data_IF_490802117326
#
_entry.id   IF_490802117326
#
_cell.length_a   1.000
_cell.length_b   1.000
_cell.length_c   1.000
_cell.angle_alpha   90.00
_cell.angle_beta   90.00
_cell.angle_gamma   90.00
#
_symmetry.space_group_name_H-M   'P 1'
#
loop_
_entity.id
_entity.type
_entity.pdbx_description
1 polymer ?
#
# COMPACT_ATOMS: atom_id res chain seq x y z
N UNK A 1 -11.80 17.43 12.24
CA UNK A 1 -11.23 16.24 12.61
C UNK A 1 -11.65 15.06 12.62
N UNK A 2 -12.58 14.80 13.66
CA UNK A 2 -13.30 13.97 13.78
C UNK A 2 -14.83 13.48 12.73
N UNK A 3 -15.58 14.06 11.87
CA UNK A 3 -15.98 13.95 10.60
C UNK A 3 -15.52 13.46 9.27
N UNK A 4 -13.86 13.41 9.32
CA UNK A 4 -13.29 12.98 8.66
C UNK A 4 -12.98 11.06 8.93
N UNK A 5 -12.88 10.83 10.18
CA UNK A 5 -12.49 9.41 10.05
C UNK A 5 -14.29 8.56 10.67
N UNK A 6 -15.11 9.35 10.93
CA UNK A 6 -16.06 8.64 11.30
C UNK A 6 -17.30 8.99 9.50
N UNK A 7 -16.61 8.65 8.74
CA UNK A 7 -17.36 9.11 7.33
C UNK A 7 -18.72 9.48 7.12
N UNK A 8 -19.43 10.27 6.30
CA UNK A 8 -20.77 10.82 6.16
C UNK A 8 -20.95 8.98 4.97
N UNK A 9 -20.02 8.38 4.57
CA UNK A 9 -20.14 7.33 3.68
C UNK A 9 -19.90 6.37 3.98
N UNK A 10 -19.78 5.91 5.70
CA UNK A 10 -19.83 5.22 6.19
C UNK A 10 -18.74 4.15 6.04
N UNK A 11 -17.32 4.52 6.22
CA UNK A 11 -16.04 4.33 5.79
C UNK A 11 -15.76 3.70 6.79
N UNK A 12 -15.26 2.01 6.99
CA UNK A 12 -14.44 1.97 8.29
C UNK A 12 -13.04 1.50 8.03
N UNK A 13 -11.96 1.67 9.17
CA UNK A 13 -10.54 1.17 9.28
C UNK A 13 -10.85 0.05 9.59
N UNK A 14 -9.80 -0.61 8.59
CA UNK A 14 -9.64 -1.98 9.20
C UNK A 14 -8.74 -2.06 10.17
N UNK A 15 -8.87 -2.99 11.66
CA UNK A 15 -7.95 -2.79 12.24
C UNK A 15 -6.47 -3.10 12.21
N UNK A 16 -5.67 -2.83 12.76
CA UNK A 16 -4.28 -3.12 12.73
C UNK A 16 -3.88 -4.69 12.76
N UNK A 17 -4.40 -5.79 13.64
CA UNK A 17 -4.51 -7.07 13.70
C UNK A 17 -4.64 -8.31 12.52
N UNK A 18 -6.11 -7.26 11.90
CA UNK A 18 -6.61 -8.33 10.90
C UNK A 18 -5.84 -7.89 9.60
N UNK A 19 -5.15 -6.74 9.64
CA UNK A 19 -4.73 -6.23 8.44
C UNK A 19 -3.07 -7.13 8.46
N UNK A 20 -2.29 -7.05 9.77
CA UNK A 20 -1.16 -7.95 9.96
C UNK A 20 -1.20 -9.81 9.83
N UNK A 21 -2.72 -9.72 10.03
CA UNK A 21 -3.26 -11.30 10.01
C UNK A 21 -3.31 -11.91 8.78
N UNK A 22 -4.08 -11.27 7.66
CA UNK A 22 -4.41 -11.58 6.16
C UNK A 22 -3.23 -11.54 5.06
N UNK A 23 -1.81 -10.51 5.63
CA UNK A 23 -0.32 -9.82 5.41
C UNK A 23 0.30 -11.14 5.31
N UNK A 24 0.13 -11.61 6.60
CA UNK A 24 1.02 -12.61 7.12
C UNK A 24 0.73 -14.25 6.87
N UNK A 25 -0.80 -14.59 6.28
CA UNK A 25 -1.44 -15.92 5.62
C UNK A 25 -0.60 -15.39 4.26
N UNK A 26 -0.84 -14.46 3.04
CA UNK A 26 -0.45 -14.15 2.17
C UNK A 26 0.81 -14.42 1.77
N UNK A 27 1.91 -13.90 3.07
CA UNK A 27 3.31 -13.79 3.22
C UNK A 27 3.81 -13.48 1.64
N UNK A 28 4.07 -11.56 1.11
CA UNK A 28 4.42 -11.65 0.06
C UNK A 28 5.71 -11.52 -0.16
N UNK A 29 6.23 -12.19 -1.24
CA UNK A 29 7.84 -12.29 -1.39
C UNK A 29 8.38 -11.04 -2.47
N UNK A 30 9.49 -10.34 -2.44
CA UNK A 30 9.89 -9.20 -3.34
C UNK A 30 9.75 -9.37 -4.49
N UNK A 31 9.22 -10.50 -5.13
CA UNK A 31 9.25 -10.44 -6.60
C UNK A 31 7.42 -10.07 -6.93
N UNK A 32 6.62 -10.51 -5.54
CA UNK A 32 5.39 -10.62 -5.91
C UNK A 32 4.77 -8.98 -6.55
N UNK A 33 3.69 -9.14 -7.34
CA UNK A 33 3.23 -7.70 -7.54
C UNK A 33 1.77 -7.54 -6.32
N UNK A 34 1.55 -6.12 -5.76
CA UNK A 34 0.73 -6.60 -4.68
C UNK A 34 -0.16 -5.28 -5.24
N UNK A 35 -1.42 -5.63 -5.39
CA UNK A 35 -2.39 -4.57 -5.72
C UNK A 35 -3.53 -4.48 -4.17
N UNK A 36 -3.90 -3.31 -3.66
CA UNK A 36 -4.99 -3.04 -3.00
C UNK A 36 -6.21 -1.80 -3.70
N UNK A 37 -7.29 -2.60 -4.46
CA UNK A 37 -8.11 -1.88 -5.37
C UNK A 37 -9.27 -0.75 -4.55
N UNK A 38 -9.17 -0.70 -3.13
CA UNK A 38 -9.56 -0.21 -2.10
C UNK A 38 -8.77 0.14 -1.09
N UNK A 39 -7.95 1.05 -1.16
CA UNK A 39 -6.61 1.14 -0.08
C UNK A 39 -6.56 2.08 0.82
N UNK A 40 -7.73 2.72 1.05
CA UNK A 40 -8.21 3.78 1.88
C UNK A 40 -6.76 4.65 2.14
N UNK A 41 -5.94 4.56 3.55
CA UNK A 41 -5.35 4.98 3.94
C UNK A 41 -3.80 4.44 3.99
N UNK A 42 -3.47 2.92 3.17
CA UNK A 42 -2.24 1.87 2.90
C UNK A 42 -2.18 1.40 3.36
N UNK A 43 -3.12 0.98 4.64
CA UNK A 43 -2.73 0.07 5.61
C UNK A 43 -2.16 -1.56 4.97
N UNK A 44 -3.06 -1.82 3.85
CA UNK A 44 -2.36 -3.74 3.12
C UNK A 44 -0.86 -3.51 2.60
N UNK A 45 -0.66 -1.77 2.09
CA UNK A 45 0.32 -1.88 1.33
C UNK A 45 1.89 -1.50 2.07
N UNK A 46 1.58 -0.81 3.06
CA UNK A 46 2.39 -0.38 4.30
C UNK A 46 2.94 -1.99 5.10
N UNK A 47 2.09 -3.03 5.30
CA UNK A 47 2.35 -4.06 5.91
C UNK A 47 2.90 -4.90 5.25
N UNK A 48 2.27 -4.96 3.58
CA UNK A 48 2.96 -5.90 2.85
C UNK A 48 4.22 -5.23 2.48
N UNK A 49 5.06 -4.40 2.65
CA UNK A 49 6.63 -3.32 2.64
C UNK A 49 6.84 -3.89 3.93
N UNK A 50 6.29 -3.55 5.42
CA UNK A 50 7.01 -4.02 6.06
C UNK A 50 7.33 -5.38 6.19
N UNK A 51 6.75 -6.09 5.42
CA UNK A 51 6.59 -7.92 5.57
C UNK A 51 8.25 -8.33 5.14
N UNK A 52 8.16 -7.69 3.76
CA UNK A 52 9.60 -7.93 2.28
C UNK A 52 10.36 -7.06 3.25
N UNK A 53 10.58 -5.63 3.77
CA UNK A 53 11.63 -5.41 4.43
C UNK A 53 12.15 -5.88 5.50
N UNK A 54 11.50 -6.50 6.53
CA UNK A 54 11.94 -7.51 7.49
C UNK A 54 12.69 -8.49 7.09
N UNK A 55 12.21 -8.97 6.25
CA UNK A 55 12.68 -10.39 6.07
C UNK A 55 13.73 -9.73 4.90
N UNK A 56 14.31 -8.90 4.04
CA UNK A 56 16.04 -8.53 3.47
C UNK A 56 16.18 -8.39 4.57
N UNK A 57 16.14 -7.21 5.42
CA UNK A 57 16.45 -7.14 6.67
C UNK A 57 17.63 -7.82 7.95
N UNK A 58 16.67 -9.35 7.75
CA UNK A 58 16.96 -10.47 8.55
C UNK A 58 18.10 -11.60 7.71
N UNK A 59 17.58 -11.25 6.16
CA UNK A 59 18.61 -12.50 5.47
C UNK A 59 19.56 -11.95 4.51
N UNK A 60 20.32 -10.39 4.21
CA UNK A 60 20.67 -10.08 3.69
C UNK A 60 21.93 -8.99 4.64
N UNK A 61 22.82 -8.39 3.58
CA UNK A 61 23.45 -7.06 4.06
C UNK A 61 22.99 -6.08 3.87
N UNK A 62 23.26 -5.34 4.97
CA UNK A 62 22.41 -3.79 5.15
C UNK A 62 22.07 -3.09 3.18
N UNK A 63 22.90 -3.05 2.52
CA UNK A 63 23.38 -2.56 1.11
C UNK A 63 22.18 -3.75 0.45
N UNK A 64 22.10 -4.82 0.82
CA UNK A 64 21.42 -6.01 -0.41
C UNK A 64 19.82 -5.88 -0.07
N UNK A 65 19.89 -5.48 1.42
CA UNK A 65 18.33 -5.84 1.68
C UNK A 65 18.01 -4.37 1.55
N UNK A 66 18.25 -3.14 1.46
CA UNK A 66 17.59 -2.15 1.13
C UNK A 66 17.55 -2.18 -0.38
N UNK A 67 18.71 -2.45 -1.11
CA UNK A 67 18.38 -3.14 -2.80
C UNK A 67 16.84 -3.80 -2.93
N UNK A 68 16.85 -4.82 -1.77
CA UNK A 68 15.88 -5.93 -2.26
C UNK A 68 14.37 -4.98 -1.54
N UNK A 69 14.40 -4.41 -0.39
CA UNK A 69 12.87 -4.40 -0.56
C UNK A 69 12.95 -2.72 -0.90
N UNK A 70 13.45 -1.89 -1.13
CA UNK A 70 13.26 -0.63 -1.97
C UNK A 70 13.09 -0.55 -3.13
N UNK A 71 13.48 -1.82 -4.18
CA UNK A 71 12.52 -2.51 -5.36
C UNK A 71 11.72 -2.80 -5.28
N UNK A 72 10.96 -3.46 -4.18
CA UNK A 72 9.93 -3.94 -4.09
C UNK A 72 8.79 -2.67 -4.26
N UNK A 73 9.28 -1.67 -3.09
CA UNK A 73 8.15 -0.81 -2.52
C UNK A 73 8.37 0.06 -3.84
N UNK A 74 9.58 0.58 -4.62
CA UNK A 74 9.22 1.19 -6.29
C UNK A 74 8.42 0.60 -7.24
N UNK A 75 8.52 -0.89 -7.03
CA UNK A 75 7.92 -1.10 -8.32
C UNK A 75 7.16 -2.17 -8.50
N UNK A 76 6.41 -2.64 -7.05
CA UNK A 76 5.34 -3.71 -6.60
C UNK A 76 4.55 -3.51 -6.18
N UNK A 77 4.18 -2.52 -5.56
CA UNK A 77 2.98 -1.61 -4.90
C UNK A 77 2.13 -1.09 -5.42
N UNK A 78 1.03 -1.17 -5.52
CA UNK A 78 0.12 -0.45 -6.31
C UNK A 78 -1.25 -0.74 -5.61
N UNK A 79 -1.75 1.01 -5.48
CA UNK A 79 -3.75 1.23 -4.81
C UNK A 79 -4.20 1.95 -5.51
N UNK A 80 -5.33 1.78 -5.09
CA UNK A 80 -6.24 2.58 -6.02
C UNK A 80 -7.28 3.12 -4.76
N UNK A 81 -7.84 4.20 -4.46
CA UNK A 81 -8.43 4.85 -3.74
C UNK A 81 -9.38 5.73 -4.55
N UNK A 82 -10.95 5.58 -4.56
CA UNK A 82 -12.14 6.36 -5.54
C UNK A 82 -12.48 8.00 -4.60
N UNK A 83 -11.91 8.10 -2.57
CA UNK A 83 -11.65 9.22 -2.71
C UNK A 83 -10.59 10.35 -2.46
N UNK A 84 -10.21 11.06 -3.63
CA UNK A 84 -9.14 11.67 -3.69
C UNK A 84 -8.02 12.52 -2.60
N UNK A 85 -9.22 12.84 -1.38
CA UNK A 85 -8.52 13.64 -0.18
C UNK A 85 -7.86 12.08 0.38
N UNK A 86 -8.05 10.91 0.53
CA UNK A 86 -7.76 9.74 1.33
C UNK A 86 -6.84 9.07 0.59
N UNK A 87 -6.58 9.06 -1.05
CA UNK A 87 -5.57 8.69 -1.51
C UNK A 87 -4.68 9.72 -1.56
N UNK A 88 -4.34 11.04 -1.34
CA UNK A 88 -3.51 11.63 -1.25
C UNK A 88 -3.02 11.37 0.77
N UNK A 89 -3.34 10.68 1.57
CA UNK A 89 -3.02 10.09 2.76
C UNK A 89 -2.37 8.96 2.70
N UNK A 90 -2.68 8.36 1.68
CA UNK A 90 -1.90 6.86 0.89
C UNK A 90 -0.89 7.17 0.88
N UNK A 91 -1.03 8.25 -0.43
CA UNK A 91 0.64 8.08 -0.89
C UNK A 91 1.23 8.87 -0.02
N UNK A 92 1.00 10.06 1.10
CA UNK A 92 1.59 10.65 2.07
C UNK A 92 2.71 9.40 3.13
N UNK A 93 1.45 8.81 3.36
CA UNK A 93 2.14 7.59 4.39
C UNK A 93 3.01 6.80 3.50
N UNK A 94 2.94 6.34 2.22
CA UNK A 94 3.52 5.68 1.57
C UNK A 94 5.44 6.40 1.75
N UNK A 95 5.11 7.65 1.32
CA UNK A 95 5.99 7.99 1.06
C UNK A 95 7.01 8.46 2.34
N UNK A 96 6.50 8.21 3.00
CA UNK A 96 6.86 8.73 4.44
C UNK A 96 7.76 7.43 5.08
N UNK A 97 7.29 6.44 4.90
CA UNK A 97 7.77 4.39 4.59
C UNK A 97 8.48 4.36 3.79
N UNK A 98 9.35 5.45 2.64
CA UNK A 98 10.08 5.36 1.17
C UNK A 98 9.76 4.34 0.60
N UNK A 99 8.50 4.04 -0.09
CA UNK A 99 8.08 3.45 -1.25
C UNK A 99 8.83 4.60 -2.49
N UNK A 100 9.15 5.54 -2.33
CA UNK A 100 9.75 6.35 -3.34
C UNK A 100 9.30 6.17 -5.24
N UNK A 101 7.88 5.94 -5.03
CA UNK A 101 6.73 5.98 -6.34
C UNK A 101 5.42 6.60 -5.98
N UNK A 102 4.69 6.09 -4.66
CA UNK A 102 3.39 5.85 -4.75
C UNK A 102 2.34 5.67 -6.09
N UNK A 103 2.40 4.39 -6.09
CA UNK A 103 1.71 4.12 -7.54
C UNK A 103 0.09 3.80 -6.90
N UNK A 104 -0.25 5.05 -6.33
CA UNK A 104 -1.27 5.03 -5.86
C UNK A 104 -2.52 6.00 -6.56
N UNK A 105 -3.20 5.11 -7.49
CA UNK A 105 -4.36 5.85 -8.21
C UNK A 105 -5.34 6.66 -7.81
N UNK A 106 -6.19 7.78 -7.66
CA UNK A 106 -7.32 8.53 -7.43
C UNK A 106 -8.60 7.63 -8.42
N UNK A 107 -8.77 7.03 -8.49
CA UNK A 107 -10.20 6.26 -9.14
C UNK A 107 -11.23 5.56 -8.76
N UNK A 108 -12.23 4.92 -9.69
CA UNK A 108 -12.77 4.07 -9.53
C UNK A 108 -12.32 2.87 -9.83
N UNK A 109 -12.11 2.37 -8.59
CA UNK A 109 -11.68 1.07 -9.33
C UNK A 109 -12.57 -0.10 -10.51
N UNK A 110 -13.41 -0.04 -9.87
CA UNK A 110 -14.78 -0.75 -10.90
C UNK A 110 -14.92 -0.18 -12.34
N UNK A 111 -13.62 1.20 -12.88
CA UNK A 111 -13.84 1.25 -14.14
C UNK A 111 -12.97 0.38 -14.88
N UNK A 112 -12.96 0.51 -16.44
CA UNK A 112 -12.40 -0.40 -17.22
C UNK A 112 -10.96 0.01 -17.01
N UNK A 113 -9.97 -0.72 -17.05
CA UNK A 113 -8.90 -0.49 -17.02
C UNK A 113 -7.73 0.42 -18.26
N UNK A 114 -8.61 0.19 -19.57
CA UNK A 114 -8.22 1.18 -19.97
C UNK A 114 -8.72 2.57 -19.93
N UNK A 115 -9.29 3.05 -19.32
CA UNK A 115 -9.92 4.20 -18.92
C UNK A 115 -8.81 4.62 -17.16
N UNK A 116 -8.53 3.70 -16.82
CA UNK A 116 -7.64 3.57 -15.25
C UNK A 116 -6.09 4.34 -15.65
N UNK A 117 -5.85 3.62 -16.93
CA UNK A 117 -4.60 3.86 -16.98
C UNK A 117 -3.96 5.22 -17.93
N UNK A 118 -5.04 5.27 -18.44
CA UNK A 118 -5.10 7.29 -18.92
C UNK A 118 -5.01 8.13 -18.11
N UNK A 119 -5.24 7.77 -16.61
CA UNK A 119 -5.43 8.61 -15.94
C UNK A 119 -3.78 8.99 -15.00
#
# INVERSE_FOLDING_TARGET
MEDFFKGKMGQFFTPREIITFCVEMMNPERSDLVIDPACGSGGFLLNALDKVRKFAESNYDEKEAWEHWHKFAMNNLYGIEINDQIARVCKMNMIIHDDGHTNIISTDSLKNVDEITKT
#
